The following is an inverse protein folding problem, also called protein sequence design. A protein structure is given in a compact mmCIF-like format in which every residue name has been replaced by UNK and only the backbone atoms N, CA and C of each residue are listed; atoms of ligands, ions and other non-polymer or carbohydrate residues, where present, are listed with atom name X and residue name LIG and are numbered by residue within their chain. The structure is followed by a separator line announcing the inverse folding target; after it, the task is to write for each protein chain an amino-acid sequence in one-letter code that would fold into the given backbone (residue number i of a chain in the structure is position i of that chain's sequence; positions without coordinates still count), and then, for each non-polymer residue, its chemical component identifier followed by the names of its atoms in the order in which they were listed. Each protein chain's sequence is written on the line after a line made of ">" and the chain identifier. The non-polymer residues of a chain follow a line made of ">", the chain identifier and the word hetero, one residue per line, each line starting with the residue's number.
data_IF_224338954178
#
_entry.id   IF_224338954178
#
_cell.length_a   1.000
_cell.length_b   1.000
_cell.length_c   1.000
_cell.angle_alpha   90.00
_cell.angle_beta   90.00
_cell.angle_gamma   90.00
#
_symmetry.space_group_name_H-M   'P 1'
#
loop_
_entity.id
_entity.type
_entity.pdbx_description
1 polymer ?
#
# COMPACT_ATOMS: atom_id res chain seq x y z
N UNK A 1 -2.73 29.45 -8.81
CA UNK A 1 -4.05 28.47 -8.84
C UNK A 1 -4.00 27.72 -7.74
N UNK A 2 -4.84 27.71 -6.57
CA UNK A 2 -5.15 27.06 -6.08
C UNK A 2 -6.20 25.77 -6.45
N UNK A 3 -5.33 24.22 -6.75
CA UNK A 3 -6.16 23.08 -7.45
C UNK A 3 -7.69 22.80 -6.00
N UNK A 4 -8.23 22.61 -6.71
CA UNK A 4 -9.50 22.14 -5.90
C UNK A 4 -9.13 21.19 -4.67
N UNK A 5 -8.16 20.26 -4.99
CA UNK A 5 -7.40 19.16 -4.20
C UNK A 5 -6.37 19.82 -3.13
N UNK A 6 -5.97 20.86 -3.50
CA UNK A 6 -4.92 21.96 -2.73
C UNK A 6 -5.95 22.64 -1.13
N UNK A 7 -6.55 22.62 -1.91
CA UNK A 7 -7.92 23.16 -0.58
C UNK A 7 -8.64 22.14 0.06
N UNK A 8 -9.15 20.97 -0.78
CA UNK A 8 -9.09 19.74 -0.14
C UNK A 8 -8.52 19.30 1.54
N UNK A 9 -7.37 19.01 0.60
CA UNK A 9 -6.36 18.60 1.84
C UNK A 9 -6.10 19.69 3.08
N UNK A 10 -5.90 20.71 2.65
CA UNK A 10 -5.40 21.22 3.86
C UNK A 10 -6.59 21.39 4.91
N UNK A 11 -7.45 21.40 4.69
CA UNK A 11 -8.76 21.53 5.48
C UNK A 11 -8.59 20.25 6.24
N UNK A 12 -8.28 18.92 5.80
CA UNK A 12 -8.48 17.69 5.85
C UNK A 12 -7.28 16.56 7.00
N UNK A 13 -6.20 17.03 6.43
CA UNK A 13 -4.88 16.87 7.09
C UNK A 13 -4.25 18.20 7.78
N UNK A 14 -3.54 18.14 9.11
CA UNK A 14 -3.23 19.16 9.98
C UNK A 14 -1.59 18.89 9.36
N UNK A 15 -0.71 19.53 9.79
CA UNK A 15 0.84 18.98 9.56
C UNK A 15 1.42 17.83 9.82
N UNK A 16 1.75 17.39 8.68
CA UNK A 16 2.28 15.95 9.22
C UNK A 16 3.78 15.31 8.92
N UNK A 17 4.57 15.45 9.74
CA UNK A 17 5.82 15.29 9.89
C UNK A 17 6.24 13.98 8.90
N UNK A 18 7.02 14.43 8.23
CA UNK A 18 7.91 13.32 6.94
C UNK A 18 9.23 13.27 7.37
N UNK A 19 9.90 11.83 7.49
CA UNK A 19 11.51 11.64 7.40
C UNK A 19 11.86 10.38 7.11
N UNK A 20 12.70 10.42 6.66
CA UNK A 20 13.57 8.72 6.68
C UNK A 20 14.89 9.13 7.41
N UNK A 21 15.43 8.43 8.14
CA UNK A 21 16.16 8.15 9.32
C UNK A 21 17.01 6.91 8.59
N UNK A 22 18.47 7.36 8.03
CA UNK A 22 19.99 6.62 7.90
C UNK A 22 20.37 5.79 8.96
N UNK A 23 20.78 4.52 8.77
CA UNK A 23 22.32 3.87 9.76
C UNK A 23 22.75 5.11 9.49
N UNK A 24 23.46 5.26 10.70
CA UNK A 24 24.87 6.28 10.99
C UNK A 24 24.28 7.50 11.31
N UNK A 25 23.05 8.21 11.53
CA UNK A 25 22.14 9.24 12.70
C UNK A 25 22.05 9.87 10.95
N UNK A 26 22.11 10.19 9.70
CA UNK A 26 21.35 10.84 8.95
C UNK A 26 20.29 11.07 8.79
N UNK A 27 19.10 12.43 8.91
CA UNK A 27 18.13 12.37 8.71
C UNK A 27 17.18 12.81 7.54
N UNK A 28 17.03 12.39 6.47
CA UNK A 28 16.04 13.18 5.32
C UNK A 28 15.33 13.55 5.72
N UNK A 29 14.60 15.16 5.33
CA UNK A 29 13.54 15.68 5.54
C UNK A 29 13.33 16.47 7.38
N UNK A 30 14.56 15.98 8.38
CA UNK A 30 14.65 16.25 9.68
C UNK A 30 15.73 18.05 8.95
N UNK A 31 15.44 19.47 9.60
CA UNK A 31 15.64 20.71 8.86
C UNK A 31 16.06 20.79 7.55
N UNK A 32 14.50 20.42 6.99
CA UNK A 32 14.85 20.44 5.25
C UNK A 32 15.49 22.01 4.69
N UNK A 33 15.71 21.89 4.02
CA UNK A 33 16.45 23.40 3.18
C UNK A 33 16.59 22.33 1.72
N UNK A 34 15.76 23.21 0.82
CA UNK A 34 15.42 23.11 -0.37
C UNK A 34 16.27 23.65 -1.30
N UNK A 35 16.97 23.69 -1.92
CA UNK A 35 18.13 23.95 -3.02
C UNK A 35 17.71 24.17 -4.35
N UNK A 36 16.81 23.80 -4.89
CA UNK A 36 16.17 23.90 -6.28
C UNK A 36 14.52 23.25 -6.61
N UNK A 37 13.34 23.89 -6.74
CA UNK A 37 12.23 23.48 -7.04
C UNK A 37 11.49 23.41 -8.76
N UNK A 38 11.46 22.35 -8.87
CA UNK A 38 11.11 22.34 -10.14
C UNK A 38 9.55 21.76 -9.95
N UNK A 39 8.67 22.50 -11.37
CA UNK A 39 6.95 22.32 -10.84
C UNK A 39 6.91 22.21 -13.04
N UNK A 40 5.64 20.77 -13.11
CA UNK A 40 5.40 20.15 -13.71
C UNK A 40 4.35 20.03 -14.33
N UNK A 41 3.34 20.11 -15.40
CA UNK A 41 2.08 19.01 -15.10
C UNK A 41 2.50 18.30 -15.56
N UNK A 42 1.92 17.01 -15.54
CA UNK A 42 1.97 15.42 -16.04
C UNK A 42 0.56 15.38 -16.52
N UNK A 43 0.82 14.83 -18.08
CA UNK A 43 -0.70 15.01 -18.58
C UNK A 43 0.02 13.25 -19.49
N UNK A 44 -0.71 12.31 -19.13
CA UNK A 44 -0.20 10.91 -20.14
C UNK A 44 -1.35 10.22 -19.82
N UNK A 45 -0.76 8.96 -20.97
CA UNK A 45 -2.22 7.67 -20.34
C UNK A 45 -1.27 6.62 -20.39
N UNK A 46 -1.79 5.87 -19.08
CA UNK A 46 -1.44 4.77 -19.16
C UNK A 46 -2.00 3.59 -19.46
N UNK A 47 -1.18 2.33 -19.91
CA UNK A 47 -2.17 1.53 -20.75
C UNK A 47 -2.03 0.42 -19.54
N UNK A 48 -3.59 -0.49 -19.02
CA UNK A 48 -3.43 -1.04 -18.16
C UNK A 48 -4.86 -2.45 -18.26
N UNK A 49 -3.83 -3.49 -19.46
CA UNK A 49 -4.47 -4.38 -20.13
C UNK A 49 -5.16 -5.39 -18.83
N UNK A 50 -4.83 -5.91 -17.91
CA UNK A 50 -5.47 -6.14 -16.86
C UNK A 50 -6.47 -5.99 -15.89
N UNK A 51 -6.49 -4.63 -16.47
CA UNK A 51 -7.44 -3.74 -15.29
C UNK A 51 -8.84 -3.40 -15.56
N UNK A 52 -10.03 -2.99 -15.18
CA UNK A 52 -11.21 -2.22 -15.10
C UNK A 52 -11.33 -1.28 -16.18
N UNK A 53 -10.09 -0.57 -16.60
CA UNK A 53 -10.10 0.43 -17.51
C UNK A 53 -8.91 0.06 -18.25
N UNK A 54 -9.27 -0.09 -19.68
CA UNK A 54 -7.95 -0.19 -20.88
C UNK A 54 -7.06 1.15 -20.76
N UNK A 55 -7.74 2.20 -20.41
CA UNK A 55 -6.22 3.33 -20.20
C UNK A 55 -6.84 4.31 -18.94
N UNK A 56 -5.71 4.54 -18.39
CA UNK A 56 -6.01 5.69 -17.06
C UNK A 56 -5.12 6.70 -17.31
N UNK A 57 -6.13 8.13 -17.08
CA UNK A 57 -5.61 9.43 -17.76
C UNK A 57 -4.44 9.83 -16.23
N UNK A 58 -3.89 9.90 -16.65
CA UNK A 58 -2.85 10.54 -15.38
C UNK A 58 -1.95 12.03 -15.75
N UNK A 59 -3.34 12.57 -14.97
CA UNK A 59 -3.44 13.93 -14.95
C UNK A 59 -3.10 14.79 -13.59
N UNK A 60 -1.70 15.57 -13.29
CA UNK A 60 -1.77 15.94 -11.93
C UNK A 60 -0.49 16.96 -12.26
N UNK A 61 -0.42 17.97 -11.06
CA UNK A 61 0.46 18.92 -10.78
C UNK A 61 1.68 18.41 -10.27
N UNK A 62 3.11 18.10 -10.10
CA UNK A 62 4.38 17.66 -10.21
C UNK A 62 4.68 18.84 -9.36
N UNK A 63 5.41 18.35 -7.95
CA UNK A 63 6.68 19.97 -7.46
C UNK A 63 7.46 18.84 -6.78
N UNK A 64 8.85 18.75 -7.72
CA UNK A 64 9.95 18.11 -7.17
C UNK A 64 10.47 19.23 -6.16
N UNK A 65 11.22 18.96 -5.32
CA UNK A 65 11.72 19.85 -4.59
C UNK A 65 13.58 18.95 -3.91
N UNK A 66 14.28 19.85 -4.29
CA UNK A 66 16.18 19.13 -4.47
C UNK A 66 16.33 19.66 -3.44
N UNK A 67 16.56 18.71 -2.25
CA UNK A 67 17.11 19.58 -1.16
C UNK A 67 18.73 19.22 -0.94
N UNK A 68 18.90 19.90 0.08
CA UNK A 68 20.42 19.67 0.73
C UNK A 68 20.85 18.29 0.93
N UNK A 69 21.71 17.35 0.84
CA UNK A 69 22.07 16.54 1.38
C UNK A 69 21.44 15.34 0.87
N UNK A 70 21.81 15.29 -0.66
CA UNK A 70 21.09 14.49 -1.99
C UNK A 70 20.16 13.60 -1.97
N UNK A 71 18.98 14.38 -1.86
CA UNK A 71 18.15 13.70 -1.91
C UNK A 71 16.88 14.88 -2.81
N UNK A 72 16.09 14.21 -3.11
CA UNK A 72 14.56 14.89 -3.53
C UNK A 72 13.03 14.78 -2.60
N UNK A 73 12.43 14.84 -2.89
CA UNK A 73 10.88 14.92 -2.25
C UNK A 73 10.03 15.52 -3.09
N UNK A 74 9.61 14.60 -4.44
CA UNK A 74 8.61 14.74 -4.75
C UNK A 74 6.85 14.71 -4.53
N UNK A 75 6.06 15.60 -5.07
CA UNK A 75 4.75 15.91 -4.56
C UNK A 75 3.94 16.19 -6.14
N UNK A 76 2.93 15.06 -6.05
CA UNK A 76 2.08 14.87 -6.98
C UNK A 76 0.80 15.19 -6.61
N UNK A 77 0.28 16.36 -6.98
CA UNK A 77 -1.38 16.85 -6.80
C UNK A 77 -2.73 16.53 -7.85
N UNK A 78 -3.29 15.81 -7.23
CA UNK A 78 -4.51 15.34 -8.77
C UNK A 78 -6.07 15.96 -7.91
N UNK A 79 -6.41 16.14 -8.68
CA UNK A 79 -7.72 16.54 -8.36
C UNK A 79 -8.56 15.54 -7.09
N UNK A 80 -8.40 13.96 -7.26
CA UNK A 80 -9.12 13.29 -6.36
C UNK A 80 -8.16 13.07 -4.96
N UNK A 81 -6.63 13.61 -4.75
CA UNK A 81 -5.84 13.31 -3.74
C UNK A 81 -4.52 13.81 -4.05
N UNK A 82 -3.64 13.08 -3.13
CA UNK A 82 -1.70 14.15 -3.30
C UNK A 82 -1.41 12.30 -3.03
N UNK A 83 -0.40 12.97 -3.79
CA UNK A 83 1.12 11.56 -2.73
C UNK A 83 2.41 12.43 -3.11
N UNK A 84 3.29 11.72 -2.18
CA UNK A 84 4.47 12.36 -1.70
C UNK A 84 5.55 10.96 -1.83
N UNK A 85 7.13 10.87 -2.09
CA UNK A 85 8.00 10.40 -2.08
C UNK A 85 9.07 11.22 -2.08
N UNK A 86 10.26 10.18 -1.16
CA UNK A 86 11.49 10.28 -1.19
C UNK A 86 12.26 10.17 -2.78
N UNK A 87 13.69 10.63 -3.05
CA UNK A 87 14.01 10.27 -4.17
C UNK A 87 15.54 10.28 -3.31
N UNK A 88 15.95 8.82 -3.56
CA UNK A 88 17.44 9.49 -3.08
C UNK A 88 18.77 9.57 -3.97
N UNK A 89 20.11 10.66 -4.20
CA UNK A 89 20.68 10.75 -4.71
C UNK A 89 22.56 10.05 -4.76
N UNK A 90 21.93 9.44 -4.06
CA UNK A 90 23.13 8.82 -3.09
C UNK A 90 24.22 7.62 -4.24
N UNK A 91 25.33 7.67 -4.50
CA UNK A 91 26.27 6.95 -5.21
C UNK A 91 26.71 5.61 -4.55
N UNK A 92 26.48 5.82 -3.24
CA UNK A 92 27.56 4.55 -2.41
C UNK A 92 25.91 3.89 -1.56
N UNK A 93 26.00 2.40 -1.56
CA UNK A 93 25.29 2.26 -0.46
C UNK A 93 24.55 2.50 0.69
N UNK A 94 23.51 2.45 1.10
CA UNK A 94 23.31 3.07 2.23
C UNK A 94 21.88 2.57 2.99
N UNK A 95 21.65 2.31 3.87
CA UNK A 95 20.48 1.40 4.82
C UNK A 95 19.69 2.67 5.50
N UNK A 96 18.38 2.74 5.30
CA UNK A 96 16.93 3.32 5.98
C UNK A 96 17.08 2.40 7.10
N UNK A 97 17.02 2.89 8.44
CA UNK A 97 16.78 2.66 9.70
C UNK A 97 15.64 2.98 10.37
N UNK A 98 14.21 3.73 10.00
CA UNK A 98 13.23 4.44 9.76
C UNK A 98 12.94 4.99 9.04
N UNK A 99 11.73 5.17 8.77
CA UNK A 99 10.89 6.00 7.57
C UNK A 99 9.57 6.89 9.24
N UNK A 100 10.10 7.90 9.09
CA UNK A 100 8.40 8.88 9.79
C UNK A 100 7.62 9.34 8.46
N UNK A 101 6.13 8.36 8.52
CA UNK A 101 4.79 9.18 7.69
C UNK A 101 4.04 8.91 8.35
N UNK A 102 3.21 10.17 8.96
CA UNK A 102 2.51 10.59 9.40
C UNK A 102 1.62 11.46 9.30
N UNK A 103 0.04 11.46 9.82
CA UNK A 103 -1.00 11.18 9.02
C UNK A 103 -1.72 12.06 10.44
N UNK A 104 -1.94 13.02 9.93
CA UNK A 104 -2.87 14.13 11.37
C UNK A 104 -4.22 14.62 11.02
N UNK A 105 -5.00 13.95 11.69
CA UNK A 105 -6.56 14.70 11.34
C UNK A 105 -6.72 15.65 12.27
N UNK A 106 -7.28 16.90 11.82
CA UNK A 106 -8.00 17.73 12.41
C UNK A 106 -9.04 17.51 13.64
N UNK A 107 -9.25 16.62 13.46
CA UNK A 107 -10.61 16.18 14.45
C UNK A 107 -10.85 14.82 14.45
N UNK A 108 -11.78 14.46 15.65
CA UNK A 108 -12.06 12.52 15.55
C UNK A 108 -12.77 12.27 14.38
N UNK A 109 -11.82 11.59 13.40
CA UNK A 109 -12.80 10.85 12.00
C UNK A 109 -13.01 9.47 12.48
N UNK A 110 -14.11 8.61 11.83
CA UNK A 110 -14.57 7.41 11.80
C UNK A 110 -13.74 6.55 10.81
N UNK A 111 -13.08 5.42 10.90
CA UNK A 111 -12.39 4.68 10.21
C UNK A 111 -12.67 3.51 10.22
N UNK A 112 -12.64 2.80 9.17
CA UNK A 112 -12.44 1.16 8.41
C UNK A 112 -11.58 0.81 8.47
N UNK A 113 -11.04 0.05 9.57
CA UNK A 113 -9.47 -0.30 9.81
C UNK A 113 -9.24 -1.88 9.83
N UNK A 114 -8.88 -2.62 9.05
CA UNK A 114 -8.38 -4.05 8.76
C UNK A 114 -6.89 -3.96 9.60
N UNK A 115 -7.60 -4.17 10.92
CA UNK A 115 -6.40 -4.64 11.99
C UNK A 115 -5.97 -6.02 11.83
N UNK A 116 -4.49 -5.67 11.77
CA UNK A 116 -3.90 -7.50 11.53
C UNK A 116 -4.31 -8.82 12.68
N UNK A 117 -4.90 -9.66 11.97
CA UNK A 117 -5.37 -10.84 12.91
C UNK A 117 -4.75 -10.53 14.25
N UNK A 118 -3.22 -11.31 14.70
CA UNK A 118 -2.86 -11.54 15.73
C UNK A 118 -2.44 -9.83 16.85
N UNK A 119 -3.22 -9.60 17.61
CA UNK A 119 -2.65 -8.69 18.42
C UNK A 119 -1.87 -9.33 19.68
N UNK A 120 -0.55 -9.43 19.06
CA UNK A 120 0.93 -9.73 19.82
C UNK A 120 0.46 -8.26 21.20
N UNK A 121 1.18 -8.26 22.18
CA UNK A 121 1.10 -6.73 23.00
C UNK A 121 2.87 -6.51 22.37
N UNK A 122 3.65 -6.83 21.76
CA UNK A 122 4.74 -6.38 21.01
C UNK A 122 3.91 -6.71 20.04
N UNK A 123 4.06 -5.12 19.02
CA UNK A 123 3.81 -4.74 17.88
C UNK A 123 4.62 -5.09 16.33
N UNK A 124 6.06 -5.53 17.31
CA UNK A 124 6.87 -6.06 16.48
C UNK A 124 6.97 -7.51 16.08
N UNK A 125 5.81 -7.97 16.53
CA UNK A 125 5.34 -9.35 16.38
C UNK A 125 4.23 -9.76 15.76
N UNK A 126 3.63 -8.34 14.99
CA UNK A 126 2.65 -8.39 14.08
C UNK A 126 2.46 -8.48 12.25
N UNK A 127 3.92 -8.15 12.24
CA UNK A 127 4.17 -7.99 10.71
C UNK A 127 3.88 -8.92 10.18
N UNK A 128 4.20 -10.63 10.77
CA UNK A 128 3.94 -11.55 9.70
C UNK A 128 2.29 -12.31 9.91
N UNK A 129 1.48 -11.55 9.41
CA UNK A 129 -0.20 -12.27 9.58
C UNK A 129 -0.35 -12.55 8.32
N UNK A 130 -1.02 -13.01 8.20
CA UNK A 130 -2.14 -13.09 7.17
C UNK A 130 -3.14 -11.78 7.10
N UNK A 131 -3.82 -11.66 6.20
CA UNK A 131 -5.09 -10.46 6.44
C UNK A 131 -6.30 -11.26 5.48
N UNK A 132 -7.49 -11.85 6.67
CA UNK A 132 -8.51 -12.14 6.75
C UNK A 132 -9.79 -12.14 7.68
N UNK A 133 -9.74 -10.61 7.89
CA UNK A 133 -10.60 -10.15 9.11
C UNK A 133 -11.40 -9.79 8.48
N UNK A 134 -12.89 -9.16 9.14
CA UNK A 134 -13.62 -8.18 9.17
C UNK A 134 -12.80 -6.79 9.36
N UNK A 135 -13.18 -5.76 8.47
CA UNK A 135 -13.23 -4.48 9.05
C UNK A 135 -13.85 -4.12 10.13
N UNK A 136 -12.91 -3.67 10.71
CA UNK A 136 -13.61 -2.54 12.02
C UNK A 136 -14.00 -1.41 11.63
N UNK A 137 -15.19 -0.73 12.02
CA UNK A 137 -15.26 0.64 12.61
C UNK A 137 -15.64 1.11 13.50
N UNK A 138 -14.82 2.21 13.54
CA UNK A 138 -13.80 2.97 14.78
C UNK A 138 -13.94 4.44 14.47
N UNK A 139 -14.18 5.01 15.96
CA UNK A 139 -13.04 6.36 15.59
C UNK A 139 -11.78 6.11 16.29
N UNK A 140 -10.88 7.28 15.71
CA UNK A 140 -9.86 7.23 15.55
C UNK A 140 -9.26 7.28 16.77
N UNK A 141 -10.02 8.06 18.16
CA UNK A 141 -9.47 7.93 18.89
C UNK A 141 -10.03 6.57 20.34
N UNK A 142 -10.40 5.97 19.81
CA UNK A 142 -10.60 4.39 20.20
C UNK A 142 -9.68 3.80 19.51
N UNK A 143 -9.07 3.68 19.02
CA UNK A 143 -8.05 2.53 18.36
C UNK A 143 -7.72 1.38 19.07
N UNK A 144 -8.04 0.46 18.76
CA UNK A 144 -7.19 -0.58 19.50
C UNK A 144 -6.07 -0.81 19.82
N UNK A 145 -5.58 -0.61 20.92
CA UNK A 145 -4.63 -0.85 21.63
C UNK A 145 -3.95 -1.74 21.39
N UNK A 146 -2.10 -1.44 20.68
CA UNK A 146 -1.18 -2.21 20.68
C UNK A 146 -1.67 -2.92 18.85
N UNK A 147 -2.15 -2.62 18.08
CA UNK A 147 -2.80 -3.23 17.17
C UNK A 147 -2.39 -2.16 15.85
N UNK A 148 -1.36 -3.02 14.60
CA UNK A 148 -1.22 -2.64 13.32
C UNK A 148 -2.58 -2.88 12.58
N UNK A 149 -2.91 -1.64 12.22
CA UNK A 149 -3.43 -2.04 10.48
C UNK A 149 -3.22 -2.25 9.24
N UNK A 150 -3.56 -2.61 8.25
CA UNK A 150 -2.92 -2.75 7.22
C UNK A 150 -3.72 -1.85 6.57
N UNK A 151 -2.92 -1.26 5.22
CA UNK A 151 -3.03 -0.79 4.14
C UNK A 151 -4.15 -1.20 3.18
N UNK A 152 -5.25 -0.92 2.12
CA UNK A 152 -5.62 0.58 2.65
C UNK A 152 -6.37 0.70 4.15
N UNK A 153 -6.59 1.69 4.15
CA UNK A 153 -7.44 2.56 5.50
C UNK A 153 -8.03 3.54 4.94
N UNK A 154 -9.24 3.87 5.20
CA UNK A 154 -9.97 4.83 4.82
C UNK A 154 -10.46 5.75 6.05
N UNK A 155 -10.51 6.56 6.00
CA UNK A 155 -10.92 8.05 7.25
C UNK A 155 -12.33 8.58 7.02
N UNK A 156 -13.23 8.85 7.29
CA UNK A 156 -14.47 9.29 6.93
C UNK A 156 -14.49 10.87 8.22
N UNK A 157 -14.38 11.95 7.31
CA UNK A 157 -14.60 12.81 8.02
C UNK A 157 -16.06 13.22 8.47
N UNK A 158 -16.38 14.32 9.66
CA UNK A 158 -17.82 14.37 9.77
C UNK A 158 -18.72 14.86 8.73
N UNK A 159 -18.12 15.63 7.97
CA UNK A 159 -18.75 15.82 6.31
C UNK A 159 -19.01 15.03 5.53
N UNK A 160 -18.43 13.61 6.04
CA UNK A 160 -18.64 12.74 4.90
C UNK A 160 -17.70 12.40 3.74
N UNK A 161 -16.51 13.40 3.81
CA UNK A 161 -15.66 13.22 3.41
C UNK A 161 -14.60 11.98 3.40
N UNK A 162 -14.54 10.76 2.45
CA UNK A 162 -13.81 10.18 2.64
C UNK A 162 -11.88 10.81 2.21
N UNK A 163 -11.37 9.74 3.25
CA UNK A 163 -9.78 10.02 3.21
C UNK A 163 -9.19 8.51 3.50
N UNK A 164 -8.44 7.78 1.81
CA UNK A 164 -7.93 6.42 1.90
C UNK A 164 -6.54 6.99 1.83
N UNK A 165 -5.83 6.28 3.20
CA UNK A 165 -4.49 6.13 2.97
C UNK A 165 -3.97 4.95 2.51
N UNK A 166 -3.18 5.04 1.51
CA UNK A 166 -1.92 3.73 1.03
C UNK A 166 -0.94 3.80 0.08
N UNK A 167 -0.56 3.21 -0.82
CA UNK A 167 0.76 3.27 -1.18
C UNK A 167 0.83 2.74 -2.24
N UNK A 168 2.04 3.35 -2.90
CA UNK A 168 2.13 3.22 -4.55
C UNK A 168 3.56 2.39 -4.63
N UNK A 169 4.15 2.02 -6.11
CA UNK A 169 5.46 2.05 -6.68
C UNK A 169 6.06 1.26 -5.55
N UNK A 170 5.68 -0.01 -4.64
CA UNK A 170 6.51 -0.41 -3.69
C UNK A 170 7.04 -1.26 -3.96
N UNK A 171 8.83 -1.20 -4.41
CA UNK A 171 9.97 -1.78 -4.93
C UNK A 171 11.02 -1.91 -3.41
N UNK A 172 11.49 -3.11 -3.30
CA UNK A 172 12.62 -3.45 -2.46
C UNK A 172 12.60 -2.74 -1.08
N UNK A 173 11.19 -2.20 -0.39
CA UNK A 173 10.66 -1.54 0.92
C UNK A 173 9.97 -2.43 1.19
N UNK A 174 9.79 -2.50 2.70
CA UNK A 174 8.56 -2.46 3.77
C UNK A 174 7.35 -2.03 3.20
N UNK A 175 6.31 -2.74 3.60
CA UNK A 175 5.11 -2.35 3.21
C UNK A 175 4.33 -1.88 4.72
N UNK A 176 3.86 -0.36 4.53
CA UNK A 176 3.64 0.54 5.76
C UNK A 176 2.31 0.28 6.14
N UNK A 177 2.27 -0.38 7.27
CA UNK A 177 1.21 -0.32 8.53
C UNK A 177 1.11 0.89 8.94
N UNK A 178 -0.15 0.70 9.44
CA UNK A 178 -0.61 2.42 10.46
C UNK A 178 -0.50 2.06 11.79
N UNK A 179 -0.91 2.71 12.45
CA UNK A 179 -0.47 2.75 14.48
C UNK A 179 -0.96 4.29 14.71
N UNK A 180 -2.33 3.99 15.68
CA UNK A 180 -2.48 5.26 16.34
C UNK A 180 -1.62 4.71 17.71
N UNK A 181 -0.04 5.42 17.73
CA UNK A 181 0.30 5.79 19.50
C UNK A 181 0.12 6.45 20.60
N UNK A 182 -0.66 7.41 19.91
CA UNK A 182 -1.39 8.36 21.12
C UNK A 182 -2.25 8.59 21.42
N UNK A 183 -3.53 7.50 21.06
CA UNK A 183 -4.50 7.48 21.57
C UNK A 183 -5.11 8.68 20.97
N UNK A 184 -4.55 9.97 19.91
CA UNK A 184 -5.15 10.90 19.31
C UNK A 184 -5.48 10.88 18.16
N UNK A 185 -5.36 11.94 17.45
CA UNK A 185 -5.82 12.21 16.08
C UNK A 185 -4.91 11.72 15.00
N UNK A 186 -3.82 10.96 15.06
CA UNK A 186 -3.01 10.84 14.70
C UNK A 186 -2.54 9.26 14.45
N UNK A 187 -2.14 9.17 12.85
CA UNK A 187 -1.49 7.77 12.15
C UNK A 187 -0.33 8.22 12.12
N UNK A 188 0.65 6.60 12.38
CA UNK A 188 2.07 6.35 11.99
C UNK A 188 2.09 5.43 11.39
N UNK A 189 2.86 5.61 10.23
CA UNK A 189 3.76 4.32 9.24
C UNK A 189 4.26 3.76 10.37
N UNK A 190 4.21 2.39 10.34
CA UNK A 190 5.24 1.00 10.77
C UNK A 190 5.52 0.14 9.82
N UNK A 191 6.96 -0.45 10.10
CA UNK A 191 7.96 -0.97 8.99
C UNK A 191 8.40 -1.86 9.55
N UNK A 192 8.40 -3.25 9.08
CA UNK A 192 9.09 -4.26 9.42
C UNK A 192 10.40 -4.21 8.87
N UNK A 193 11.03 -4.51 10.25
CA UNK A 193 12.49 -5.05 9.99
C UNK A 193 13.32 -6.18 8.51
N UNK A 194 14.08 -5.05 8.06
CA UNK A 194 14.82 -6.56 6.96
C UNK A 194 15.11 -7.47 7.46
N UNK A 195 14.66 -8.55 7.03
CA UNK A 195 15.36 -10.26 7.05
C UNK A 195 16.02 -10.47 7.48
N UNK A 196 17.14 -10.99 8.25
CA UNK A 196 18.72 -11.41 8.35
C UNK A 196 18.55 -12.83 8.30
N UNK A 197 17.75 -13.30 9.21
CA UNK A 197 17.68 -14.89 8.79
C UNK A 197 16.29 -15.48 8.22
N UNK A 198 15.79 -16.44 7.17
CA UNK A 198 14.41 -16.85 7.01
C UNK A 198 14.55 -18.58 7.02
N UNK A 199 13.95 -19.30 7.28
CA UNK A 199 13.47 -20.28 7.49
C UNK A 199 12.10 -20.93 6.63
N UNK A 200 12.20 -22.56 6.51
CA UNK A 200 10.95 -22.37 5.38
C UNK A 200 9.86 -22.74 6.48
N UNK A 201 8.52 -22.49 6.27
CA UNK A 201 7.66 -22.50 7.03
C UNK A 201 6.73 -24.37 7.22
N UNK A 202 6.07 -24.39 7.90
CA UNK A 202 5.91 -25.67 8.31
C UNK A 202 4.79 -26.41 7.69
N UNK A 203 4.06 -25.42 7.08
CA UNK A 203 2.90 -25.63 6.38
C UNK A 203 2.62 -25.55 4.81
N UNK A 204 3.33 -24.99 4.32
CA UNK A 204 3.90 -24.65 2.87
C UNK A 204 4.92 -24.13 2.25
N UNK A 205 5.34 -25.42 1.27
CA UNK A 205 7.28 -24.97 1.12
C UNK A 205 6.96 -23.92 0.16
N UNK A 206 6.13 -23.02 0.06
CA UNK A 206 6.22 -21.62 -0.76
C UNK A 206 5.96 -21.10 0.05
N UNK A 207 5.68 -20.52 2.16
CA UNK A 207 6.26 -19.78 2.83
C UNK A 207 7.15 -19.67 3.26
N UNK A 208 7.86 -18.41 3.52
CA UNK A 208 9.07 -18.72 4.58
C UNK A 208 8.78 -17.89 5.47
N UNK A 209 9.59 -17.95 6.86
CA UNK A 209 9.15 -17.64 8.05
C UNK A 209 10.51 -16.83 8.63
N UNK A 210 10.26 -15.32 8.78
CA UNK A 210 11.66 -14.81 9.31
C UNK A 210 11.94 -14.74 10.78
N UNK A 211 13.01 -15.34 10.76
CA UNK A 211 13.67 -15.75 12.19
C UNK A 211 14.24 -14.62 13.05
N UNK A 212 15.43 -14.15 12.62
CA UNK A 212 15.60 -13.18 12.64
C UNK A 212 15.79 -12.01 11.95
N UNK A 213 15.60 -10.12 12.67
CA UNK A 213 15.73 -9.53 11.46
C UNK A 213 16.84 -8.39 11.70
N UNK A 214 17.50 -7.67 10.49
CA UNK A 214 18.74 -6.59 11.07
C UNK A 214 17.68 -5.06 11.92
N UNK A 215 18.77 -4.35 12.05
CA UNK A 215 18.40 -3.46 12.72
C UNK A 215 18.04 -1.80 12.29
N UNK A 216 17.79 -2.17 10.48
CA UNK A 216 17.16 -1.57 9.79
C UNK A 216 15.98 -1.89 8.99
N UNK A 217 15.27 -1.30 8.10
CA UNK A 217 14.06 -1.59 7.14
C UNK A 217 14.35 -2.01 5.94
N UNK A 218 15.15 -1.14 5.12
CA UNK A 218 15.87 -1.30 3.56
C UNK A 218 17.35 -1.24 3.66
N UNK A 219 17.85 -2.16 2.15
CA UNK A 219 18.89 -1.08 1.89
C UNK A 219 19.14 -1.20 0.47
N UNK A 220 20.03 -0.38 0.15
CA UNK A 220 20.14 0.08 -1.46
C UNK A 220 21.64 -0.04 -1.70
N UNK A 221 22.15 -0.08 -3.21
CA UNK A 221 23.22 -0.29 -3.93
C UNK A 221 23.68 1.14 -3.81
N UNK A 222 22.39 2.26 -4.17
CA UNK A 222 22.88 3.69 -4.85
C UNK A 222 21.35 4.43 -4.70
N UNK A 223 21.35 5.10 -5.40
CA UNK A 223 20.03 6.59 -5.45
C UNK A 223 18.57 5.26 -6.05
N UNK A 224 18.19 6.04 -4.83
CA UNK A 224 16.75 5.19 -5.55
C UNK A 224 15.05 5.69 -5.38
N UNK A 225 14.11 5.88 -5.56
CA UNK A 225 12.93 6.04 -5.39
C UNK A 225 12.17 5.55 -4.70
N UNK A 226 11.62 5.89 -3.64
CA UNK A 226 10.83 5.67 -2.26
C UNK A 226 9.37 4.92 -2.60
N UNK A 227 8.95 4.04 -2.29
CA UNK A 227 7.51 4.15 -2.26
C UNK A 227 6.77 5.35 -2.33
N UNK A 228 5.54 5.40 -3.22
CA UNK A 228 4.50 6.91 -2.84
C UNK A 228 3.75 6.31 -1.56
N UNK A 229 3.70 7.95 -0.28
CA UNK A 229 2.81 7.29 0.20
C UNK A 229 1.33 8.52 -0.21
N UNK A 230 0.26 7.61 0.01
CA UNK A 230 -0.60 7.51 -1.21
C UNK A 230 -2.27 8.51 -0.16
N UNK A 231 -2.29 9.50 -0.33
CA UNK A 231 -3.48 10.46 -0.01
C UNK A 231 -4.99 10.22 -1.03
N UNK A 232 -5.80 9.65 -0.92
CA UNK A 232 -6.88 10.05 -1.34
C UNK A 232 -8.35 10.56 -0.90
N UNK A 233 -8.59 11.77 -1.65
CA UNK A 233 -9.63 12.47 -1.01
C UNK A 233 -10.82 12.17 -2.28
N UNK A 234 -11.88 11.83 -1.59
CA UNK A 234 -13.13 11.80 -1.92
C UNK A 234 -14.42 12.36 -1.31
N UNK A 235 -15.57 12.39 -2.12
CA UNK A 235 -16.62 12.61 -1.39
C UNK A 235 -17.61 11.70 -1.49
N UNK A 236 -17.91 11.10 -2.38
CA UNK A 236 -18.73 9.73 -2.17
C UNK A 236 -17.91 8.38 -2.25
N UNK A 237 -18.87 7.04 -1.76
CA UNK A 237 -18.11 6.08 -1.50
C UNK A 237 -17.51 5.11 -2.90
N UNK A 238 -18.39 5.46 -4.16
CA UNK A 238 -18.25 5.07 -5.22
C UNK A 238 -16.73 5.56 -6.09
N UNK A 239 -16.58 6.77 -5.78
CA UNK A 239 -15.73 7.35 -6.35
C UNK A 239 -14.18 6.46 -5.79
N UNK A 240 -14.21 6.38 -4.42
CA UNK A 240 -13.20 4.98 -3.98
C UNK A 240 -12.75 4.20 -4.92
N UNK A 241 -13.73 3.58 -5.16
CA UNK A 241 -14.03 2.09 -6.33
C UNK A 241 -13.36 2.15 -7.51
N UNK A 242 -13.79 3.54 -7.89
CA UNK A 242 -13.19 4.24 -9.08
C UNK A 242 -12.03 4.96 -9.29
N UNK A 243 -11.16 5.10 -8.14
CA UNK A 243 -9.76 5.59 -8.01
C UNK A 243 -8.56 4.99 -8.87
N UNK A 244 -7.87 5.21 -9.29
CA UNK A 244 -6.85 5.13 -10.44
C UNK A 244 -5.14 5.64 -9.74
N UNK A 245 -5.08 6.47 -8.47
CA UNK A 245 -3.84 6.90 -8.12
C UNK A 245 -3.30 5.67 -7.80
N UNK A 246 -3.06 4.77 -7.24
CA UNK A 246 -2.26 3.70 -7.32
C UNK A 246 -1.67 3.33 -8.96
N UNK A 247 -2.45 3.20 -9.89
CA UNK A 247 -2.14 2.98 -11.17
C UNK A 247 -1.07 4.49 -12.02
N UNK A 248 -1.90 5.34 -11.81
CA UNK A 248 -1.13 6.40 -11.70
C UNK A 248 0.55 7.04 -11.28
N UNK A 249 0.25 6.48 -10.08
CA UNK A 249 1.95 6.22 -9.15
C UNK A 249 3.05 5.07 -9.75
N UNK A 250 2.27 4.05 -10.66
CA UNK A 250 3.29 2.60 -10.04
C UNK A 250 4.00 3.03 -11.23
N UNK A 251 5.20 2.58 -11.43
CA UNK A 251 6.67 2.56 -12.31
C UNK A 251 5.62 1.40 -13.21
N UNK A 252 6.09 1.92 -14.73
CA UNK A 252 5.50 0.80 -15.67
C UNK A 252 6.38 -0.47 -15.56
N UNK A 253 5.41 -1.70 -16.26
CA UNK A 253 5.87 -2.90 -16.54
C UNK A 253 7.12 -2.76 -16.71
N UNK A 254 8.21 -3.78 -16.09
CA UNK A 254 9.59 -4.26 -17.47
C UNK A 254 8.99 -5.44 -17.83
N UNK A 255 8.90 -5.63 -19.06
CA UNK A 255 8.84 -7.25 -19.79
C UNK A 255 7.99 -7.06 -20.63
N UNK A 256 7.81 -8.11 -21.27
CA UNK A 256 6.53 -8.30 -22.15
C UNK A 256 5.19 -9.72 -21.43
N UNK A 257 4.75 -8.90 -21.81
CA UNK A 257 3.47 -9.84 -20.71
C UNK A 257 2.48 -9.44 -21.56
N UNK A 258 2.52 -9.80 -23.17
CA UNK A 258 1.40 -9.81 -24.00
C UNK A 258 1.00 -11.30 -23.94
N UNK A 259 1.58 -12.04 -23.50
CA UNK A 259 1.20 -13.51 -23.30
C UNK A 259 0.33 -13.79 -22.27
N UNK A 260 0.11 -12.51 -21.44
CA UNK A 260 -1.04 -12.73 -20.25
C UNK A 260 -2.18 -12.40 -20.54
N UNK A 261 -3.08 -12.95 -20.40
CA UNK A 261 -4.43 -13.53 -20.97
C UNK A 261 -5.32 -13.33 -19.59
N UNK A 262 -5.79 -12.41 -19.20
CA UNK A 262 -7.12 -12.31 -18.23
C UNK A 262 -7.93 -13.61 -18.37
N UNK A 263 -8.55 -14.47 -17.53
CA UNK A 263 -9.91 -15.45 -17.85
C UNK A 263 -10.42 -15.65 -16.52
N UNK A 264 -11.35 -16.34 -16.78
CA UNK A 264 -12.08 -16.94 -15.45
C UNK A 264 -11.42 -18.44 -14.88
N UNK A 265 -11.50 -18.58 -13.45
CA UNK A 265 -10.89 -19.69 -13.02
C UNK A 265 -11.66 -20.61 -12.34
N UNK A 266 -11.50 -21.93 -12.73
CA UNK A 266 -12.53 -23.02 -11.61
C UNK A 266 -11.42 -23.45 -10.39
N UNK A 267 -12.19 -23.14 -9.07
CA UNK A 267 -11.11 -22.64 -8.01
C UNK A 267 -11.76 -24.22 -7.61
N UNK A 268 -11.84 -24.82 -7.06
CA UNK A 268 -12.04 -26.28 -6.29
C UNK A 268 -12.01 -26.10 -4.91
N UNK A 269 -11.28 -25.37 -4.26
CA UNK A 269 -11.29 -25.27 -2.73
C UNK A 269 -12.17 -23.85 -2.27
N UNK A 270 -13.10 -23.06 -3.31
CA UNK A 270 -13.76 -21.89 -3.12
C UNK A 270 -14.62 -22.72 -2.81
N UNK A 271 -15.34 -24.09 -3.41
CA UNK A 271 -16.18 -24.90 -2.90
C UNK A 271 -16.08 -25.78 -1.54
N UNK A 272 -14.99 -25.70 -0.95
CA UNK A 272 -14.47 -27.45 -0.29
C UNK A 272 -14.40 -28.46 -0.93
N UNK A 273 -14.12 -28.79 -2.28
CA UNK A 273 -14.60 -29.47 -3.10
C UNK A 273 -15.96 -30.41 -3.20
N UNK A 274 -16.56 -29.50 -2.72
CA UNK A 274 -18.13 -29.83 -2.67
C UNK A 274 -19.05 -30.16 -3.75
N UNK A 275 -19.23 -31.08 -4.05
CA UNK A 275 -20.13 -31.18 -5.29
C UNK A 275 -21.49 -31.78 -5.05
N UNK A 276 -22.60 -31.58 -5.68
CA UNK A 276 -23.80 -32.09 -5.69
C UNK A 276 -24.05 -32.91 -7.19
N UNK A 277 -25.19 -34.18 -6.81
CA UNK A 277 -25.29 -34.51 -8.18
C UNK A 277 -24.66 -35.43 -8.51
N UNK A 278 -23.83 -35.86 -7.97
CA UNK A 278 -22.63 -36.56 -8.41
C UNK A 278 -23.09 -38.11 -7.70
N UNK A 279 -22.44 -39.15 -8.54
CA UNK A 279 -22.65 -40.51 -8.03
C UNK A 279 -20.76 -40.90 -7.34
N UNK A 280 -20.06 -40.08 -7.08
CA UNK A 280 -19.04 -40.40 -6.36
C UNK A 280 -18.78 -39.61 -5.15
N UNK A 281 -18.29 -40.16 -4.42
CA UNK A 281 -17.77 -39.17 -3.23
C UNK A 281 -16.44 -37.72 -3.67
N UNK A 282 -17.26 -36.64 -3.54
CA UNK A 282 -16.38 -35.45 -3.87
C UNK A 282 -15.21 -35.57 -2.66
N UNK A 283 -14.07 -34.91 -3.41
CA UNK A 283 -12.58 -34.13 -2.73
C UNK A 283 -11.58 -34.39 -3.53
N UNK A 284 -10.88 -34.14 -2.81
CA UNK A 284 -9.19 -34.50 -3.29
C UNK A 284 -9.10 -35.65 -4.32
N UNK A 285 -9.27 -36.34 -5.11
CA UNK A 285 -9.74 -37.19 -6.29
C UNK A 285 -9.76 -37.11 -8.11
N UNK A 286 -9.08 -37.98 -8.45
CA UNK A 286 -9.76 -37.95 -9.62
C UNK A 286 -11.02 -37.42 -10.03
N UNK A 287 -11.74 -38.16 -9.66
CA UNK A 287 -13.32 -38.16 -10.49
C UNK A 287 -13.93 -36.60 -9.90
N UNK A 288 -13.59 -35.96 -9.14
CA UNK A 288 -13.66 -34.68 -8.74
C UNK A 288 -13.11 -33.73 -9.30
N UNK A 289 -11.76 -34.05 -9.82
CA UNK A 289 -11.01 -32.84 -10.93
C UNK A 289 -11.57 -32.64 -11.73
N UNK A 290 -11.79 -34.34 -12.55
CA UNK A 290 -12.31 -34.38 -13.57
C UNK A 290 -13.55 -33.70 -13.87
N UNK A 291 -14.60 -33.75 -13.21
CA UNK A 291 -15.85 -33.24 -13.09
C UNK A 291 -15.39 -31.43 -13.38
N UNK A 292 -14.62 -30.77 -12.35
CA UNK A 292 -14.32 -29.59 -12.68
C UNK A 292 -13.90 -29.58 -13.87
N UNK A 293 -12.77 -30.30 -14.67
CA UNK A 293 -12.53 -29.85 -15.82
C UNK A 293 -13.37 -29.81 -17.14
N UNK A 294 -14.08 -30.74 -17.11
CA UNK A 294 -15.27 -31.17 -17.80
C UNK A 294 -16.31 -29.65 -17.26
N UNK A 295 -16.67 -29.30 -16.59
CA UNK A 295 -17.13 -28.19 -16.25
C UNK A 295 -16.41 -27.14 -16.68
N UNK A 296 -15.62 -26.69 -16.53
CA UNK A 296 -14.53 -25.48 -16.96
C UNK A 296 -14.63 -25.71 -18.68
N UNK A 297 -14.26 -26.82 -19.42
CA UNK A 297 -14.73 -27.39 -20.76
C UNK A 297 -15.73 -26.46 -21.29
N UNK A 298 -16.89 -27.29 -20.79
CA UNK A 298 -18.52 -26.85 -21.41
C UNK A 298 -19.08 -25.45 -21.50
N UNK A 299 -18.53 -24.77 -20.32
CA UNK A 299 -18.61 -23.61 -19.97
C UNK A 299 -17.68 -22.40 -20.39
N UNK A 300 -16.61 -22.62 -20.55
CA UNK A 300 -15.86 -22.24 -21.44
C UNK A 300 -15.45 -21.15 -20.56
N UNK A 301 -14.69 -21.77 -19.29
CA UNK A 301 -13.83 -21.05 -18.32
C UNK A 301 -12.20 -21.19 -18.72
N UNK A 302 -11.37 -20.50 -18.72
CA UNK A 302 -10.37 -20.57 -19.28
C UNK A 302 -8.85 -21.35 -18.92
N UNK A 303 -9.50 -21.45 -17.14
CA UNK A 303 -8.44 -21.88 -16.28
C UNK A 303 -9.10 -22.60 -15.47
#
# INVERSE_FOLDING_TARGET
>A
YSSAAQMCIRDRLQRSPISLRLVGGTCLGAEAKVVKKQQRTVNEFISTPVYKKAMVSNHCNELALRMKGDYSIVIRAYDDGVAYRFISHYKKPFKVEDEQATFNFPENVKLHVAYVRVGARDITKQFNSSFENTYEHTDISEWTKNRLAILPLVAETKGGTKICITEADLHDYPGMYLFNADGKHSLKGIFAPYPKATAQGERNVLTETVKTTETYIARFSGGTAFPWRTIIVESKDAELLNNDMVYKLSSPAKGDFTWVKPGKVVWDWWSNWSLSGVNFVAGINNETYRYYIDFAARHGIEY
#
